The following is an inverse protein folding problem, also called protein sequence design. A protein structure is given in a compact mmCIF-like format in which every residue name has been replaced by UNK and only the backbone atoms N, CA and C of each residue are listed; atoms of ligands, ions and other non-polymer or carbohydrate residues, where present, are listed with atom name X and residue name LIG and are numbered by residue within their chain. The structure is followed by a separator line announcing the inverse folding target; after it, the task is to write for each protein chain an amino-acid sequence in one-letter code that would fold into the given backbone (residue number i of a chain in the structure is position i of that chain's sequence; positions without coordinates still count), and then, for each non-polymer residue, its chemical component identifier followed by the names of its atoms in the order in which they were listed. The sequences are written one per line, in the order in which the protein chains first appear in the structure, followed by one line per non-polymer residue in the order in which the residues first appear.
data_IF_868127689236
#
_entry.id   IF_868127689236
#
_cell.length_a   1.000
_cell.length_b   1.000
_cell.length_c   1.000
_cell.angle_alpha   90.00
_cell.angle_beta   90.00
_cell.angle_gamma   90.00
#
_symmetry.space_group_name_H-M   'P 1'
#
loop_
_entity.id
_entity.type
_entity.pdbx_description
1 polymer ?
#
# COMPACT_ATOMS: atom_id res chain seq x y z
N UNK A 1 0.74 21.55 -13.11
CA UNK A 1 -0.67 22.02 -11.77
C UNK A 1 0.14 20.36 -10.62
N UNK A 2 0.38 20.48 -9.63
CA UNK A 2 0.33 19.90 -8.49
C UNK A 2 -0.82 18.73 -8.09
N UNK A 3 -0.49 17.41 -8.10
CA UNK A 3 -1.91 16.82 -7.54
C UNK A 3 -1.54 16.73 -5.98
N UNK A 4 -3.08 17.43 -5.53
CA UNK A 4 -3.50 17.33 -4.19
C UNK A 4 -4.12 16.41 -3.95
N UNK A 5 -3.48 15.22 -2.40
CA UNK A 5 -4.26 14.79 -2.14
C UNK A 5 -4.09 14.45 -0.62
N UNK A 6 -5.03 14.55 0.35
CA UNK A 6 -4.74 14.66 1.35
C UNK A 6 -5.64 13.31 2.90
N UNK A 7 -4.37 12.98 3.86
CA UNK A 7 -5.05 11.69 4.42
C UNK A 7 -6.71 11.56 4.19
N UNK A 8 -6.93 12.73 4.84
CA UNK A 8 -8.87 12.54 4.55
C UNK A 8 -9.41 12.14 3.63
N UNK A 9 -9.00 11.98 2.01
CA UNK A 9 -9.30 11.84 0.82
C UNK A 9 -8.97 10.21 0.94
N UNK A 10 -8.00 9.89 1.20
CA UNK A 10 -7.47 8.20 1.54
C UNK A 10 -8.55 7.63 2.09
N UNK A 11 -8.52 8.32 3.22
CA UNK A 11 -10.09 8.13 4.37
C UNK A 11 -11.06 7.71 3.72
N UNK A 12 -11.40 8.59 2.85
CA UNK A 12 -12.96 8.58 2.32
C UNK A 12 -13.06 7.62 0.96
N UNK A 13 -11.68 7.35 0.84
CA UNK A 13 -11.74 6.58 -0.15
C UNK A 13 -11.83 4.93 -0.34
N UNK A 14 -10.88 5.26 1.12
CA UNK A 14 -10.79 3.39 1.68
C UNK A 14 -11.13 3.29 2.81
N UNK A 15 -11.94 3.45 3.83
CA UNK A 15 -12.38 3.65 4.74
C UNK A 15 -12.01 2.47 5.97
N UNK A 16 -11.75 0.84 5.53
CA UNK A 16 -11.33 0.16 6.04
C UNK A 16 -9.75 0.05 6.12
N UNK A 17 -9.12 0.77 5.15
CA UNK A 17 -7.63 0.47 4.90
C UNK A 17 -7.11 1.39 6.40
N UNK A 18 -5.91 1.45 6.84
CA UNK A 18 -4.72 1.58 7.52
C UNK A 18 -4.84 3.27 7.38
N UNK A 19 -4.72 4.35 8.26
CA UNK A 19 -4.52 5.25 8.26
C UNK A 19 -2.87 5.56 7.32
N UNK A 20 -3.30 6.82 6.44
CA UNK A 20 -1.91 7.55 5.93
C UNK A 20 -1.41 8.41 6.72
N UNK A 21 -0.06 8.67 6.68
CA UNK A 21 0.63 9.79 7.14
C UNK A 21 0.55 10.86 5.41
N UNK A 22 0.59 11.92 6.45
CA UNK A 22 0.76 13.45 4.72
C UNK A 22 2.69 12.90 4.87
N UNK A 23 3.63 12.39 4.93
CA UNK A 23 4.79 11.79 4.04
C UNK A 23 4.58 11.04 3.61
N UNK A 24 4.14 10.00 3.60
CA UNK A 24 3.24 8.77 2.86
C UNK A 24 2.91 9.48 1.54
N UNK A 25 1.67 10.35 1.52
CA UNK A 25 1.05 11.06 0.50
C UNK A 25 2.40 11.49 0.08
N UNK A 26 3.05 12.89 0.12
CA UNK A 26 4.02 13.14 -0.50
C UNK A 26 4.95 12.01 -1.09
N UNK A 27 5.33 11.20 -0.55
CA UNK A 27 6.16 9.79 -1.25
C UNK A 27 5.42 9.46 -2.36
N UNK A 28 4.04 9.24 -2.09
CA UNK A 28 3.47 8.79 -3.00
C UNK A 28 2.80 9.74 -4.56
N UNK A 29 2.60 10.69 -3.94
CA UNK A 29 3.02 11.98 -5.07
C UNK A 29 4.11 12.35 -6.05
N UNK A 30 5.19 12.45 -4.83
CA UNK A 30 6.63 12.06 -5.51
C UNK A 30 6.77 11.04 -6.45
N UNK A 31 6.46 9.67 -6.28
CA UNK A 31 6.20 8.65 -7.12
C UNK A 31 5.13 9.05 -8.38
N UNK A 32 4.04 9.41 -8.35
CA UNK A 32 3.42 9.82 -9.81
C UNK A 32 3.25 10.75 -10.34
N UNK A 33 3.91 11.75 -10.32
CA UNK A 33 4.45 12.96 -10.95
C UNK A 33 5.18 12.76 -11.81
N UNK A 34 6.56 12.12 -11.56
CA UNK A 34 7.06 11.92 -12.52
C UNK A 34 7.10 11.03 -14.10
N UNK A 35 5.90 10.40 -13.60
CA UNK A 35 5.39 9.27 -14.69
C UNK A 35 4.54 10.27 -15.60
N UNK A 36 3.71 10.92 -14.86
CA UNK A 36 2.55 11.45 -15.92
C UNK A 36 3.36 12.38 -16.63
N UNK A 37 4.33 13.17 -16.18
CA UNK A 37 5.08 14.74 -16.63
C UNK A 37 5.46 13.63 -18.12
N UNK A 38 6.51 12.58 -17.69
CA UNK A 38 7.07 11.95 -18.59
C UNK A 38 6.56 11.81 -19.90
N UNK A 39 4.88 11.06 -19.61
CA UNK A 39 4.19 11.13 -20.90
C UNK A 39 3.24 12.09 -21.10
N UNK A 40 3.30 13.72 -21.00
CA UNK A 40 3.05 14.57 -20.97
C UNK A 40 1.87 14.04 -20.46
N UNK A 41 1.30 13.99 -19.75
CA UNK A 41 -0.14 14.02 -19.57
C UNK A 41 -0.88 15.18 -18.88
N UNK A 42 -1.60 15.84 -19.28
CA UNK A 42 -2.14 17.21 -19.11
C UNK A 42 -3.52 16.92 -17.85
N UNK A 43 -3.28 17.02 -16.82
CA UNK A 43 -4.48 17.17 -15.88
C UNK A 43 -5.35 18.14 -15.98
N UNK A 44 -6.07 18.00 -16.03
CA UNK A 44 -7.33 19.41 -16.20
C UNK A 44 -8.25 18.92 -14.72
N UNK A 45 -8.62 19.95 -13.97
CA UNK A 45 -9.58 20.21 -13.17
C UNK A 45 -10.57 18.95 -13.26
N UNK A 46 -10.93 18.56 -12.30
CA UNK A 46 -12.06 17.76 -12.16
C UNK A 46 -12.42 16.59 -13.75
N UNK A 47 -10.89 16.11 -14.15
CA UNK A 47 -11.20 15.52 -15.72
C UNK A 47 -11.26 14.08 -15.00
N UNK A 48 -11.55 13.05 -15.80
CA UNK A 48 -11.15 11.82 -15.59
C UNK A 48 -9.92 11.51 -14.87
N UNK A 49 -9.18 11.64 -16.21
CA UNK A 49 -7.41 11.74 -16.02
C UNK A 49 -7.41 12.08 -14.28
N UNK A 50 -7.42 13.54 -13.89
CA UNK A 50 -6.81 14.06 -12.34
C UNK A 50 -7.98 13.30 -11.30
N UNK A 51 -9.07 11.99 -11.64
CA UNK A 51 -9.55 11.53 -10.41
C UNK A 51 -8.39 10.41 -10.30
N UNK A 52 -8.23 9.65 -11.65
CA UNK A 52 -7.23 8.63 -12.19
C UNK A 52 -6.19 8.49 -11.28
N UNK A 53 -5.16 9.99 -11.61
CA UNK A 53 -4.26 9.88 -11.31
C UNK A 53 -4.30 10.31 -9.74
N UNK A 54 -5.46 10.68 -8.93
CA UNK A 54 -5.14 11.35 -7.68
C UNK A 54 -5.87 9.45 -7.17
N UNK A 55 -6.83 8.92 -7.56
CA UNK A 55 -6.50 7.37 -6.98
C UNK A 55 -5.43 6.45 -7.40
N UNK A 56 -3.88 6.95 -7.99
CA UNK A 56 -2.93 6.15 -7.82
C UNK A 56 -1.96 6.27 -6.88
N UNK A 57 -1.95 7.96 -6.72
CA UNK A 57 -1.59 8.55 -5.28
C UNK A 57 -1.88 7.64 -4.20
N UNK A 58 -3.40 7.74 -4.19
CA UNK A 58 -4.19 7.25 -2.55
C UNK A 58 -3.54 5.58 -2.77
N UNK A 59 -4.15 4.93 -3.74
CA UNK A 59 -3.32 3.68 -3.82
C UNK A 59 -2.03 3.10 -3.08
N UNK A 60 -1.04 4.01 -3.59
CA UNK A 60 -0.08 4.05 -3.82
C UNK A 60 0.62 4.48 -2.42
N UNK A 61 -0.02 5.34 -1.41
CA UNK A 61 0.21 6.06 -0.39
C UNK A 61 -0.29 4.55 0.66
N UNK A 62 -1.78 3.83 0.10
CA UNK A 62 -1.71 2.64 0.83
C UNK A 62 -0.71 1.65 0.96
N UNK A 63 -0.25 1.65 -0.41
CA UNK A 63 0.90 0.47 -0.46
C UNK A 63 1.96 0.88 0.28
N UNK A 64 2.43 1.98 0.78
CA UNK A 64 3.98 2.43 1.08
C UNK A 64 3.09 2.45 2.94
N UNK A 65 2.00 2.59 3.54
CA UNK A 65 1.55 2.10 4.53
C UNK A 65 1.41 0.46 5.18
N UNK A 66 1.52 -0.21 4.27
CA UNK A 66 0.88 -1.91 4.15
C UNK A 66 1.94 -2.42 3.99
N UNK A 67 3.22 -1.97 3.36
CA UNK A 67 4.84 -2.78 3.03
C UNK A 67 5.52 -2.03 4.04
N UNK A 68 5.38 -0.91 4.29
CA UNK A 68 6.01 -0.85 6.09
C UNK A 68 5.92 -1.46 7.44
N UNK A 69 4.44 -1.43 7.37
CA UNK A 69 3.48 -2.29 8.71
C UNK A 69 3.88 -4.19 8.52
N UNK A 70 4.10 -4.53 7.37
CA UNK A 70 4.70 -6.00 7.24
C UNK A 70 6.17 -6.20 7.78
N UNK A 71 6.68 -5.03 7.09
CA UNK A 71 7.94 -5.33 7.99
C UNK A 71 8.38 -5.33 9.44
N UNK A 72 7.12 -4.31 10.52
CA UNK A 72 7.62 -4.18 11.86
C UNK A 72 6.90 -5.46 12.38
N UNK A 73 5.98 -6.11 11.65
CA UNK A 73 5.42 -7.56 12.41
C UNK A 73 6.39 -8.91 11.70
N UNK A 74 7.02 -8.66 11.14
CA UNK A 74 8.32 -9.81 10.99
C UNK A 74 9.11 -9.21 11.86
N UNK A 75 9.57 -8.42 12.32
CA UNK A 75 10.54 -8.56 13.27
C UNK A 75 9.83 -8.33 14.80
N UNK A 76 8.89 -8.62 14.83
CA UNK A 76 8.55 -8.75 16.63
C UNK A 76 8.35 -10.71 16.69
N UNK A 77 8.17 -11.09 15.48
CA UNK A 77 7.96 -12.60 16.05
C UNK A 77 8.38 -13.71 15.82
N UNK A 78 10.11 -13.00 16.01
CA UNK A 78 11.47 -13.51 16.14
C UNK A 78 12.37 -13.04 17.66
N UNK A 79 11.38 -12.88 18.41
CA UNK A 79 11.86 -12.33 19.51
C UNK A 79 11.79 -12.81 20.73
N UNK A 80 10.47 -13.88 20.91
CA UNK A 80 9.70 -14.51 21.99
C UNK A 80 9.53 -16.16 22.32
N UNK A 81 10.93 -16.81 21.72
CA UNK A 81 10.83 -17.91 22.12
C UNK A 81 11.97 -17.96 23.04
N UNK A 82 12.77 -17.11 23.50
CA UNK A 82 13.69 -17.21 25.31
C UNK A 82 12.75 -18.59 25.62
N UNK A 83 13.29 -19.54 25.84
CA UNK A 83 12.95 -20.89 26.42
C UNK A 83 13.68 -20.99 27.68
N UNK A 84 13.07 -19.92 28.81
CA UNK A 84 13.58 -20.32 30.26
C UNK A 84 13.09 -21.44 30.99
N UNK A 85 13.95 -22.31 30.44
CA UNK A 85 14.30 -23.74 30.74
C UNK A 85 13.92 -23.80 32.51
N UNK A 86 12.74 -23.26 33.02
CA UNK A 86 12.94 -23.62 34.85
C UNK A 86 12.40 -25.20 35.34
N UNK A 87 13.01 -25.63 35.63
CA UNK A 87 12.81 -27.40 36.33
C UNK A 87 10.99 -27.19 36.49
N UNK A 88 10.82 -28.17 35.61
CA UNK A 88 8.94 -29.09 36.36
C UNK A 88 7.82 -27.92 36.35
N UNK A 89 7.66 -27.84 35.21
CA UNK A 89 6.40 -28.00 34.66
C UNK A 89 5.86 -27.42 33.26
N UNK A 90 6.08 -27.99 32.27
CA UNK A 90 5.96 -27.42 31.07
C UNK A 90 4.39 -27.45 30.85
N UNK A 91 3.80 -25.80 31.48
CA UNK A 91 2.30 -25.36 30.77
C UNK A 91 2.17 -24.72 29.62
N UNK A 92 2.09 -25.63 28.53
CA UNK A 92 1.62 -24.96 27.70
C UNK A 92 0.86 -23.39 27.70
N UNK A 93 1.11 -22.63 28.18
CA UNK A 93 0.43 -21.87 27.57
C UNK A 93 -0.13 -21.69 25.79
N UNK A 94 -1.29 -21.86 25.73
CA UNK A 94 -1.98 -21.82 24.16
C UNK A 94 -1.08 -20.24 23.64
N UNK A 95 -0.40 -20.23 22.99
CA UNK A 95 -0.01 -18.86 22.37
C UNK A 95 -1.26 -18.46 21.84
N UNK A 96 -1.36 -16.92 22.49
CA UNK A 96 -2.37 -16.43 22.11
C UNK A 96 -2.25 -16.02 20.55
N UNK A 97 -3.61 -16.68 19.71
CA UNK A 97 -3.72 -16.32 18.39
C UNK A 97 -3.79 -14.77 18.56
N UNK A 98 -3.78 -14.55 17.31
CA UNK A 98 -3.59 -12.99 16.78
C UNK A 98 -5.21 -12.18 16.95
N UNK A 99 -4.87 -11.46 17.41
CA UNK A 99 -6.21 -10.46 18.14
C UNK A 99 -7.07 -10.47 17.26
N UNK A 100 -8.09 -10.15 16.98
CA UNK A 100 -9.37 -10.06 16.03
C UNK A 100 -8.92 -8.65 15.44
N UNK A 101 -7.83 -7.94 15.63
CA UNK A 101 -8.06 -7.11 14.94
C UNK A 101 -6.52 -7.12 13.97
N UNK A 102 -5.80 -8.06 13.88
CA UNK A 102 -4.61 -8.75 13.59
C UNK A 102 -5.38 -9.63 12.41
N UNK A 103 -6.98 -10.08 12.82
CA UNK A 103 -7.66 -11.05 11.91
C UNK A 103 -8.21 -9.87 10.91
N UNK A 104 -8.66 -8.57 11.58
CA UNK A 104 -9.27 -7.63 10.57
C UNK A 104 -8.24 -7.21 9.32
N UNK A 105 -6.69 -7.00 9.97
CA UNK A 105 -5.79 -7.04 9.07
C UNK A 105 -5.73 -8.12 7.92
N UNK A 106 -6.12 -8.98 8.16
CA UNK A 106 -6.19 -10.19 6.87
C UNK A 106 -7.26 -10.22 5.95
N UNK A 107 -7.96 -9.27 6.12
CA UNK A 107 -8.97 -8.71 5.03
C UNK A 107 -7.98 -7.61 4.48
N UNK A 108 -6.98 -7.36 4.70
CA UNK A 108 -6.35 -5.95 4.10
C UNK A 108 -5.74 -6.75 2.62
N UNK A 109 -6.30 -6.09 1.84
CA UNK A 109 -6.04 -6.06 0.36
C UNK A 109 -4.63 -5.77 0.43
N UNK A 110 -4.02 -6.63 0.11
CA UNK A 110 -1.88 -7.32 0.07
C UNK A 110 -1.28 -5.63 -0.08
N UNK A 111 0.03 -5.26 0.60
CA UNK A 111 -0.13 -4.28 -0.71
C UNK A 111 0.74 -4.50 -1.87
N UNK A 112 0.94 -5.59 -2.33
CA UNK A 112 1.22 -5.81 -3.85
C UNK A 112 -0.15 -5.38 -4.65
N UNK A 113 -0.87 -5.45 -4.20
CA UNK A 113 -2.71 -5.17 -4.73
C UNK A 113 -2.77 -4.10 -4.57
N UNK A 114 -2.48 -3.02 -4.07
CA UNK A 114 -2.65 -1.55 -3.66
C UNK A 114 -1.21 -1.07 -5.14
N UNK A 115 -0.17 -2.16 -4.94
CA UNK A 115 0.05 -1.38 -6.22
C UNK A 115 0.00 -1.65 -7.38
N UNK A 116 -0.52 -2.53 -7.63
CA UNK A 116 -1.14 -2.92 -8.76
C UNK A 116 -2.71 -2.05 -9.15
N UNK A 117 -3.16 -1.86 -8.08
CA UNK A 117 -4.69 -0.74 -8.54
C UNK A 117 -3.72 0.26 -8.48
N UNK A 118 -2.83 0.44 -8.03
CA UNK A 118 -1.90 2.39 -8.53
C UNK A 118 -1.40 2.31 -9.41
N UNK A 119 -1.40 1.34 -10.34
CA UNK A 119 -0.37 1.31 -11.42
C UNK A 119 -1.90 1.27 -12.58
N UNK A 120 -2.62 0.61 -12.39
CA UNK A 120 -4.07 0.52 -13.31
C UNK A 120 -5.00 1.85 -13.20
N UNK A 121 -4.77 2.86 -11.91
CA UNK A 121 -5.18 3.78 -12.08
C UNK A 121 -4.59 5.01 -12.62
N UNK A 122 -3.04 4.93 -12.82
CA UNK A 122 -2.14 5.67 -13.64
C UNK A 122 -2.42 5.57 -15.31
N UNK A 123 -2.68 4.21 -15.40
CA UNK A 123 -3.04 3.73 -16.92
C UNK A 123 -4.45 4.33 -17.14
N UNK A 124 -4.81 4.70 -16.59
CA UNK A 124 -6.23 4.84 -16.80
C UNK A 124 -6.15 6.77 -16.67
N UNK A 125 -5.06 6.96 -16.41
CA UNK A 125 -4.89 8.88 -16.26
C UNK A 125 -4.21 9.23 -17.28
N UNK A 126 -3.69 8.09 -18.06
CA UNK A 126 -3.58 8.58 -19.39
C UNK A 126 -1.53 8.11 -19.85
N UNK A 127 -1.23 7.25 -18.55
CA UNK A 127 0.20 6.60 -18.81
C UNK A 127 0.14 5.43 -19.26
N UNK A 128 0.88 4.90 -20.70
CA UNK A 128 0.90 3.57 -21.20
C UNK A 128 0.96 2.56 -20.62
N UNK A 129 0.41 1.64 -20.95
CA UNK A 129 1.07 0.06 -20.18
C UNK A 129 2.24 -0.48 -20.88
N UNK A 130 2.88 -0.67 -19.95
CA UNK A 130 4.63 -1.58 -20.40
C UNK A 130 3.65 -2.61 -21.27
N UNK A 131 3.79 -2.87 -22.68
CA UNK A 131 3.96 -3.76 -23.74
C UNK A 131 5.00 -4.77 -23.05
N UNK A 132 4.24 -5.98 -22.02
CA UNK A 132 4.55 -7.20 -22.34
C UNK A 132 5.34 -7.89 -23.44
N UNK A 133 6.61 -7.72 -23.80
CA UNK A 133 6.59 -8.06 -25.17
C UNK A 133 6.57 -9.52 -25.27
N UNK A 134 5.68 -9.57 -26.07
CA UNK A 134 5.56 -11.28 -26.32
C UNK A 134 6.18 -11.93 -27.32
N UNK A 135 6.79 -12.86 -26.21
CA UNK A 135 8.28 -13.41 -27.27
C UNK A 135 9.92 -13.19 -26.39
N UNK A 136 9.37 -13.04 -24.76
CA UNK A 136 10.54 -13.38 -23.94
C UNK A 136 10.85 -15.10 -23.52
N UNK A 137 9.88 -15.58 -24.12
CA UNK A 137 10.61 -17.04 -23.90
C UNK A 137 11.84 -17.62 -25.16
N UNK A 138 13.25 -17.05 -24.15
CA UNK A 138 14.28 -18.01 -24.88
C UNK A 138 14.46 -19.36 -23.66
#
# INVERSE_FOLDING_TARGET
MALTVTPADVAAYAPDAPAVTTGQIEEAVDWAEPQLARYGVVLVPNSAQERAAKRAVMNYALHLRTSTGASSSRTKTTGAATKKIKAGKVELEKAAGPSAEDVAANLVTSAAEYLSRAWQALYAAGVPRPVRAVGASR
#
